data_IF_389335932777
#
_entry.id   IF_389335932777
#
_cell.length_a   1.000
_cell.length_b   1.000
_cell.length_c   1.000
_cell.angle_alpha   90.00
_cell.angle_beta   90.00
_cell.angle_gamma   90.00
#
_symmetry.space_group_name_H-M   'P 1'
#
loop_
_entity.id
_entity.type
_entity.pdbx_description
1 polymer ?
#
# COMPACT_ATOMS: atom_id res chain seq x y z
N UNK A 1 1.03 -0.61 34.60
CA UNK A 1 0.53 -1.95 33.28
C UNK A 1 1.14 -3.42 33.90
N UNK A 2 2.32 -3.57 34.57
CA UNK A 2 2.60 -4.97 34.96
C UNK A 2 1.64 -5.86 35.12
N UNK A 3 1.14 -5.01 36.66
CA UNK A 3 0.26 -5.99 37.82
C UNK A 3 -1.21 -5.91 37.25
N UNK A 4 -1.41 -6.01 35.71
CA UNK A 4 -2.75 -6.27 34.82
C UNK A 4 -2.22 -6.95 33.60
N UNK A 5 -1.66 -7.51 33.94
CA UNK A 5 -1.42 -8.85 32.77
C UNK A 5 -0.52 -10.08 33.36
N UNK A 6 -1.32 -11.24 33.17
CA UNK A 6 -0.63 -12.31 34.28
C UNK A 6 0.57 -12.44 33.90
N UNK A 7 1.61 -12.68 34.72
CA UNK A 7 2.96 -13.07 34.57
C UNK A 7 3.21 -14.07 33.74
N UNK A 8 2.53 -14.87 33.39
CA UNK A 8 3.42 -16.28 32.28
C UNK A 8 3.18 -15.84 31.13
N UNK A 9 1.94 -15.10 30.83
CA UNK A 9 1.90 -14.45 29.38
C UNK A 9 3.08 -13.23 28.97
N UNK A 10 3.15 -12.37 30.41
CA UNK A 10 4.26 -11.34 30.03
C UNK A 10 5.83 -12.28 29.37
N UNK A 11 6.20 -13.09 30.62
CA UNK A 11 7.26 -13.93 30.34
C UNK A 11 7.20 -14.58 28.49
N UNK A 12 6.15 -15.11 28.54
CA UNK A 12 5.95 -15.47 27.25
C UNK A 12 6.12 -14.65 25.65
N UNK A 13 5.63 -13.64 25.80
CA UNK A 13 5.47 -12.27 25.31
C UNK A 13 7.25 -12.08 24.99
N UNK A 14 7.49 -11.85 26.44
CA UNK A 14 9.07 -11.29 26.17
C UNK A 14 10.22 -12.48 25.52
N UNK A 15 9.65 -13.79 25.80
CA UNK A 15 10.24 -14.70 25.20
C UNK A 15 10.49 -14.68 23.82
N UNK A 16 9.52 -14.88 23.13
CA UNK A 16 9.05 -14.65 21.85
C UNK A 16 10.04 -13.10 21.01
N UNK A 17 9.87 -11.96 21.79
CA UNK A 17 10.87 -10.83 21.31
C UNK A 17 12.04 -11.26 21.26
N UNK A 18 12.57 -11.61 22.65
CA UNK A 18 13.87 -12.33 22.48
C UNK A 18 14.11 -12.97 21.64
N UNK A 19 13.51 -13.98 21.43
CA UNK A 19 13.90 -14.85 19.92
C UNK A 19 14.16 -14.09 18.69
N UNK A 20 13.02 -13.39 18.29
CA UNK A 20 12.73 -12.73 17.17
C UNK A 20 14.27 -11.63 16.78
N UNK A 21 14.80 -11.00 18.28
CA UNK A 21 15.62 -10.22 18.24
C UNK A 21 17.24 -10.71 17.83
N UNK A 22 17.20 -12.32 18.66
CA UNK A 22 18.35 -13.05 18.56
C UNK A 22 18.29 -13.31 17.03
N UNK A 23 17.16 -13.96 16.25
CA UNK A 23 16.99 -14.07 14.73
C UNK A 23 17.53 -13.15 13.93
N UNK A 24 17.24 -11.51 14.10
CA UNK A 24 17.44 -10.41 13.46
C UNK A 24 18.92 -10.07 13.69
N UNK A 25 19.37 -10.27 14.77
CA UNK A 25 20.97 -9.95 15.02
C UNK A 25 22.12 -11.25 13.75
N UNK A 26 21.26 -12.68 14.12
CA UNK A 26 21.94 -13.52 13.59
C UNK A 26 22.13 -12.92 11.94
N UNK A 27 21.06 -12.79 11.62
CA UNK A 27 20.72 -12.25 10.07
C UNK A 27 22.04 -10.96 9.81
N UNK A 28 22.20 -10.31 10.48
CA UNK A 28 23.18 -8.85 10.45
C UNK A 28 24.42 -9.95 10.47
N UNK A 29 24.87 -10.31 11.50
CA UNK A 29 25.99 -11.36 11.54
C UNK A 29 26.07 -11.87 10.43
N UNK A 30 25.83 -12.23 9.24
CA UNK A 30 25.50 -13.54 8.41
C UNK A 30 25.51 -12.55 6.93
N UNK A 31 24.98 -11.42 7.00
CA UNK A 31 25.44 -10.01 6.15
C UNK A 31 27.03 -9.56 6.64
N UNK A 32 27.25 -9.16 7.84
CA UNK A 32 28.80 -9.45 8.03
C UNK A 32 29.86 -10.17 7.48
N UNK A 33 29.42 -11.47 7.40
CA UNK A 33 30.21 -12.64 6.31
C UNK A 33 30.30 -12.57 5.07
N UNK A 34 29.53 -11.64 4.33
CA UNK A 34 29.16 -11.97 2.79
C UNK A 34 28.56 -13.10 2.78
N UNK A 35 27.73 -13.52 3.57
CA UNK A 35 26.54 -14.39 3.17
C UNK A 35 25.17 -13.70 2.37
N UNK A 36 25.00 -12.55 2.73
CA UNK A 36 23.97 -12.12 2.26
C UNK A 36 24.62 -10.74 1.40
N UNK A 37 24.17 -9.95 0.68
CA UNK A 37 24.51 -8.77 -0.03
C UNK A 37 23.42 -7.27 1.06
N UNK A 38 22.30 -7.77 1.11
CA UNK A 38 21.66 -6.37 1.70
C UNK A 38 20.18 -7.30 2.62
N UNK A 39 20.05 -6.73 3.76
CA UNK A 39 19.28 -6.81 4.60
C UNK A 39 17.93 -5.47 4.80
N UNK A 40 17.09 -6.29 4.84
CA UNK A 40 16.05 -5.62 5.45
C UNK A 40 15.09 -5.93 6.59
N UNK A 41 15.27 -4.92 7.40
CA UNK A 41 14.53 -5.49 9.28
C UNK A 41 13.18 -4.44 8.65
N UNK A 42 11.94 -5.66 8.49
CA UNK A 42 10.51 -5.06 8.87
C UNK A 42 10.06 -4.67 10.00
N UNK A 43 10.03 -3.33 10.58
CA UNK A 43 8.64 -3.32 11.56
C UNK A 43 7.20 -3.93 11.33
N UNK A 44 6.61 -4.51 12.14
CA UNK A 44 5.12 -4.97 12.18
C UNK A 44 4.66 -3.73 13.14
N UNK A 45 3.13 -3.95 13.59
CA UNK A 45 2.36 -3.12 13.93
C UNK A 45 2.95 -2.49 15.14
N UNK A 46 3.03 -1.12 15.17
CA UNK A 46 4.04 -0.52 16.42
C UNK A 46 3.32 0.52 16.93
N UNK A 47 3.29 1.38 17.96
CA UNK A 47 3.00 2.63 18.43
C UNK A 47 4.25 3.62 18.51
N UNK A 48 4.05 4.64 18.74
CA UNK A 48 5.33 5.43 18.87
C UNK A 48 5.95 5.27 19.69
N UNK A 49 5.98 4.58 20.99
CA UNK A 49 6.43 4.15 22.37
C UNK A 49 6.04 2.63 22.60
N UNK A 50 6.90 1.80 22.59
CA UNK A 50 7.03 0.23 22.81
C UNK A 50 7.97 -0.36 23.18
N UNK A 51 8.09 -1.85 23.27
CA UNK A 51 9.26 -2.19 23.48
C UNK A 51 10.05 -2.62 22.48
N UNK A 52 9.46 -2.21 21.14
CA UNK A 52 10.46 -1.98 19.86
C UNK A 52 11.21 -1.64 19.26
N UNK A 53 10.99 -0.56 20.24
CA UNK A 53 12.33 1.06 20.58
C UNK A 53 13.42 0.32 21.08
N UNK A 54 13.43 -0.22 22.39
CA UNK A 54 14.78 -0.97 22.93
C UNK A 54 15.72 -1.85 21.52
N UNK A 55 14.45 -3.16 21.10
CA UNK A 55 15.42 -3.70 19.99
C UNK A 55 15.59 -2.77 18.93
N UNK A 56 15.13 -2.43 18.13
CA UNK A 56 15.46 -0.88 16.89
C UNK A 56 17.09 -0.77 17.71
N UNK A 57 17.03 0.03 18.46
CA UNK A 57 18.51 0.53 19.35
C UNK A 57 19.65 -0.19 19.33
N UNK A 58 19.27 -1.22 19.47
CA UNK A 58 20.06 -2.47 19.85
C UNK A 58 20.68 -2.80 18.75
N UNK A 59 19.62 -3.06 17.77
CA UNK A 59 19.50 -3.63 16.05
C UNK A 59 20.84 -2.52 15.69
N UNK A 60 19.90 -1.47 15.87
CA UNK A 60 20.95 -0.38 15.06
C UNK A 60 22.61 0.07 15.87
N UNK A 61 22.79 -0.50 16.90
CA UNK A 61 24.33 -0.24 17.29
C UNK A 61 24.69 -1.60 16.93
N UNK A 62 23.86 -2.80 16.78
CA UNK A 62 25.21 -3.61 16.34
C UNK A 62 25.41 -3.35 14.49
N UNK A 63 24.65 -3.30 13.90
CA UNK A 63 25.06 -2.37 12.66
C UNK A 63 25.81 -1.56 12.24
N UNK A 64 25.97 -0.36 13.27
CA UNK A 64 27.03 0.12 13.23
C UNK A 64 28.07 -0.20 13.48
N UNK A 65 28.46 -1.30 14.52
CA UNK A 65 29.32 -1.82 14.98
C UNK A 65 30.42 -2.38 14.32
N UNK A 66 29.31 -3.75 13.34
CA UNK A 66 29.70 -4.42 12.08
C UNK A 66 29.55 -3.27 10.96
N UNK A 67 29.73 -2.14 10.84
CA UNK A 67 29.94 -1.43 9.49
C UNK A 67 29.10 -1.61 8.56
N UNK A 68 27.49 -1.99 9.03
CA UNK A 68 26.90 -2.42 7.88
C UNK A 68 25.65 -1.55 7.35
N UNK A 69 25.85 -0.21 7.74
CA UNK A 69 25.10 1.15 7.43
C UNK A 69 24.51 1.47 6.07
N UNK A 70 25.09 1.06 5.09
CA UNK A 70 24.78 1.28 3.53
C UNK A 70 24.14 -0.01 3.21
N UNK A 71 24.17 -1.36 4.02
CA UNK A 71 23.77 -2.76 3.37
C UNK A 71 22.33 -3.11 4.41
N UNK A 72 22.07 -2.16 5.10
CA UNK A 72 21.01 -2.44 6.03
C UNK A 72 19.72 -1.39 6.38
N UNK A 73 18.56 -2.07 6.13
CA UNK A 73 17.15 -0.43 6.35
C UNK A 73 16.34 -1.18 7.02
N UNK A 74 16.06 -0.52 7.91
CA UNK A 74 14.68 -0.61 9.41
C UNK A 74 13.93 0.30 8.86
N UNK A 75 12.73 -0.27 8.69
CA UNK A 75 11.58 0.45 8.23
C UNK A 75 10.14 -0.30 8.64
N UNK A 76 9.42 0.68 8.59
CA UNK A 76 8.03 0.04 9.29
C UNK A 76 6.91 -0.10 7.65
N UNK A 77 6.42 -1.51 7.82
CA UNK A 77 5.86 -2.25 6.95
C UNK A 77 6.47 -3.60 7.06
N UNK A 78 5.86 -4.75 6.41
CA UNK A 78 6.35 -5.69 6.35
C UNK A 78 5.53 -6.83 5.46
N UNK A 79 4.23 -7.18 5.15
CA UNK A 79 3.66 -7.69 4.02
C UNK A 79 4.58 -6.98 2.67
N UNK A 80 4.85 -6.26 2.56
CA UNK A 80 5.00 -5.66 0.84
C UNK A 80 6.77 -5.77 0.85
N UNK A 81 7.61 -6.04 1.90
CA UNK A 81 9.20 -6.37 1.91
C UNK A 81 9.51 -7.22 0.54
N UNK A 82 8.83 -8.38 0.54
CA UNK A 82 9.29 -8.91 -0.77
C UNK A 82 9.20 -8.36 -2.04
N UNK A 83 7.96 -7.33 -2.50
CA UNK A 83 7.47 -6.42 -3.82
C UNK A 83 8.91 -5.44 -3.56
N UNK A 84 9.19 -5.06 -2.28
CA UNK A 84 10.23 -4.10 -2.68
C UNK A 84 11.34 -4.53 -2.51
N UNK A 85 12.17 -5.82 -2.48
CA UNK A 85 13.42 -6.53 -2.66
C UNK A 85 13.23 -6.88 -4.18
N UNK A 86 12.44 -6.97 -4.32
CA UNK A 86 11.82 -7.43 -6.21
C UNK A 86 11.87 -6.00 -7.03
N UNK A 87 11.52 -4.85 -6.50
CA UNK A 87 11.85 -3.71 -7.41
C UNK A 87 13.57 -3.20 -7.25
N UNK A 88 14.06 -3.27 -5.77
CA UNK A 88 15.40 -3.44 -5.91
C UNK A 88 16.29 -4.28 -6.46
N UNK A 89 16.26 -5.53 -6.76
CA UNK A 89 16.17 -6.28 -7.64
C UNK A 89 16.45 -5.82 -9.09
N UNK A 90 15.51 -5.80 -9.68
CA UNK A 90 14.96 -4.81 -10.87
C UNK A 90 16.03 -3.77 -11.42
N UNK A 91 15.63 -2.56 -10.31
CA UNK A 91 16.46 -1.42 -10.76
C UNK A 91 18.34 -1.57 -10.70
N UNK A 92 18.56 -2.23 -9.54
CA UNK A 92 19.96 -3.08 -10.01
C UNK A 92 20.72 -3.67 -11.24
N UNK A 93 19.62 -4.53 -11.73
CA UNK A 93 20.04 -5.55 -12.42
C UNK A 93 20.53 -4.41 -13.53
N UNK A 94 19.17 -3.55 -13.55
CA UNK A 94 18.90 -2.33 -15.22
C UNK A 94 20.05 -1.56 -14.96
N UNK A 95 20.93 -1.23 -13.84
CA UNK A 95 21.94 -0.45 -13.42
C UNK A 95 20.80 0.99 -13.62
N UNK A 96 19.64 0.88 -13.02
CA UNK A 96 18.58 1.84 -12.90
C UNK A 96 18.87 2.78 -11.48
N UNK A 97 18.76 3.88 -11.35
CA UNK A 97 18.68 4.89 -10.44
C UNK A 97 17.29 5.81 -10.75
N UNK A 98 15.81 5.46 -10.66
CA UNK A 98 15.01 5.65 -11.02
C UNK A 98 14.74 7.41 -9.90
N UNK A 99 13.84 8.68 -10.77
CA UNK A 99 13.66 9.42 -9.52
C UNK A 99 12.80 9.99 -9.51
N UNK A 100 11.70 9.13 -8.42
CA UNK A 100 10.63 9.43 -8.12
C UNK A 100 10.20 10.88 -7.59
N UNK A 101 8.97 11.63 -8.02
CA UNK A 101 8.73 13.10 -7.53
C UNK A 101 7.54 12.42 -5.88
N UNK A 102 7.67 12.50 -5.15
CA UNK A 102 6.59 12.67 -4.22
C UNK A 102 5.49 13.61 -4.22
N UNK A 103 4.71 13.69 -4.10
CA UNK A 103 3.45 14.97 -3.60
C UNK A 103 2.35 14.31 -2.06
N UNK A 104 2.88 14.86 -0.88
CA UNK A 104 1.95 15.01 0.16
C UNK A 104 0.60 15.28 -0.11
N UNK A 105 -0.75 15.04 -0.12
CA UNK A 105 -2.08 15.67 0.07
C UNK A 105 -3.16 15.45 1.32
N UNK A 106 -2.65 15.85 2.29
CA UNK A 106 -2.05 17.49 2.34
C UNK A 106 -0.50 17.53 2.25
N UNK A 107 0.55 18.57 2.57
CA UNK A 107 1.54 18.62 2.36
C UNK A 107 2.31 18.28 3.64
N UNK A 108 1.15 19.19 5.06
CA UNK A 108 1.58 19.05 6.07
C UNK A 108 1.77 16.90 6.53
N UNK A 109 0.87 16.51 6.11
CA UNK A 109 0.57 14.98 6.17
C UNK A 109 1.71 14.32 6.13
N UNK A 110 2.66 14.71 5.57
CA UNK A 110 4.60 13.97 5.77
C UNK A 110 4.83 13.91 7.33
N UNK A 111 4.50 14.80 7.25
CA UNK A 111 5.10 14.98 9.76
C UNK A 111 4.57 14.10 10.22
N UNK A 112 3.15 13.32 10.00
CA UNK A 112 2.36 12.67 10.74
C UNK A 112 3.03 11.37 11.38
N UNK A 113 2.70 10.33 12.26
CA UNK A 113 3.00 9.17 12.05
C UNK A 113 2.09 8.26 12.31
N UNK A 114 2.07 7.29 11.05
CA UNK A 114 0.78 6.80 10.77
C UNK A 114 0.22 5.76 11.96
N UNK A 115 -0.84 5.57 11.99
CA UNK A 115 -1.23 4.01 12.51
C UNK A 115 -0.30 3.03 12.47
N UNK A 116 -0.32 2.22 13.54
CA UNK A 116 0.32 0.88 13.57
C UNK A 116 2.12 1.22 12.97
N UNK A 117 2.55 2.52 13.26
CA UNK A 117 3.82 2.62 12.96
C UNK A 117 4.39 3.59 13.59
N UNK A 118 5.65 4.16 13.83
CA UNK A 118 6.81 4.36 15.06
C UNK A 118 7.77 5.84 14.48
N UNK A 119 7.25 6.12 13.24
CA UNK A 119 7.87 6.99 12.65
C UNK A 119 7.18 8.17 12.04
N UNK A 120 7.96 9.24 11.10
CA UNK A 120 6.96 10.18 10.30
C UNK A 120 6.87 9.30 8.68
N UNK A 121 5.74 9.34 8.30
CA UNK A 121 5.78 9.27 6.99
C UNK A 121 6.38 9.71 5.68
N UNK A 122 6.94 10.78 6.10
CA UNK A 122 8.39 11.04 4.95
C UNK A 122 9.58 10.70 5.32
N UNK A 123 9.58 9.90 6.49
CA UNK A 123 10.72 9.34 6.82
C UNK A 123 11.08 8.00 5.79
N UNK A 124 9.80 7.27 6.68
CA UNK A 124 9.19 5.68 6.02
C UNK A 124 9.24 5.45 3.87
N UNK A 125 8.87 7.10 3.90
CA UNK A 125 9.01 7.38 2.25
C UNK A 125 10.75 6.99 2.10
N UNK A 126 11.37 8.05 2.47
CA UNK A 126 13.25 7.76 2.47
C UNK A 126 13.44 6.35 2.38
N UNK A 127 13.28 5.98 3.49
CA UNK A 127 13.88 4.51 3.69
C UNK A 127 12.81 3.56 2.97
N UNK A 128 11.76 3.21 2.72
CA UNK A 128 11.15 2.10 1.63
C UNK A 128 11.97 2.86 -0.10
N UNK A 129 11.99 3.83 -0.57
CA UNK A 129 12.99 4.28 -1.87
C UNK A 129 14.36 3.56 -1.58
N UNK A 130 15.12 4.13 -0.39
CA UNK A 130 16.28 3.45 -0.42
C UNK A 130 16.65 1.77 -0.58
N UNK A 131 15.67 1.34 -0.05
CA UNK A 131 15.36 -0.31 0.06
C UNK A 131 14.99 -0.37 -1.70
N UNK A 132 14.06 0.37 -2.28
CA UNK A 132 14.02 -0.17 -3.81
C UNK A 132 14.97 0.76 -4.72
N UNK A 133 16.18 1.66 -4.11
CA UNK A 133 17.19 2.14 -5.14
C UNK A 133 16.55 2.65 -6.03
N UNK A 134 15.10 3.55 -4.99
CA UNK A 134 14.99 4.54 -5.61
C UNK A 134 15.33 6.26 -5.32
N UNK A 135 15.66 6.91 -5.85
CA UNK A 135 15.71 8.55 -5.61
C UNK A 135 14.48 9.26 -5.54
N UNK A 136 14.37 9.89 -3.93
CA UNK A 136 13.09 10.44 -3.77
C UNK A 136 13.51 11.83 -3.88
N UNK A 137 12.41 12.97 -4.68
CA UNK A 137 11.87 14.07 -4.60
C UNK A 137 10.92 14.72 -3.99
N UNK A 138 10.88 15.50 -2.91
CA UNK A 138 9.76 15.61 -2.37
C UNK A 138 9.34 16.83 -2.99
N UNK A 139 8.06 17.20 -3.80
CA UNK A 139 7.17 18.32 -3.78
C UNK A 139 6.50 19.07 -3.29
N UNK A 140 6.86 20.42 -2.65
CA UNK A 140 5.28 20.92 -2.24
C UNK A 140 4.77 21.51 -3.37
N UNK A 141 3.59 21.81 -3.27
CA UNK A 141 2.36 22.35 -4.07
C UNK A 141 2.59 23.69 -4.34
N UNK A 142 3.75 24.55 -3.80
CA UNK A 142 4.00 26.39 -4.37
C UNK A 142 4.05 26.71 -5.47
N UNK A 143 4.97 25.39 -6.09
CA UNK A 143 5.50 26.17 -6.92
C UNK A 143 5.26 24.44 -8.32
N UNK A 144 4.99 25.04 -9.83
CA UNK A 144 4.81 23.89 -10.83
C UNK A 144 6.41 23.04 -10.53
N UNK A 145 6.20 21.67 -10.53
CA UNK A 145 7.46 21.39 -10.70
C UNK A 145 8.22 21.45 -11.42
N UNK A 146 7.60 21.46 -13.12
CA UNK A 146 8.67 21.52 -14.33
C UNK A 146 9.67 22.88 -14.09
N UNK A 147 8.88 23.64 -13.57
CA UNK A 147 9.50 25.33 -13.06
C UNK A 147 10.71 25.11 -12.37
N UNK A 148 10.73 24.33 -11.80
CA UNK A 148 12.00 23.86 -10.76
C UNK A 148 13.38 23.32 -11.50
N UNK A 149 12.80 22.57 -12.64
CA UNK A 149 14.00 21.96 -13.35
C UNK A 149 14.64 20.64 -12.91
N UNK A 150 13.60 19.94 -12.04
CA UNK A 150 14.10 18.61 -11.69
C UNK A 150 13.37 17.77 -12.63
N UNK A 151 14.24 16.59 -12.76
CA UNK A 151 13.70 15.66 -14.16
C UNK A 151 13.59 14.11 -12.93
N UNK A 152 11.99 13.88 -13.08
CA UNK A 152 11.47 12.85 -12.71
C UNK A 152 11.11 11.40 -13.47
N UNK A 153 11.45 10.43 -13.04
CA UNK A 153 10.69 9.11 -13.87
C UNK A 153 9.35 8.95 -13.84
N UNK A 154 8.81 9.02 -12.47
CA UNK A 154 7.51 8.78 -12.24
C UNK A 154 7.43 9.60 -10.81
N UNK A 155 5.82 9.75 -11.00
CA UNK A 155 5.39 10.88 -9.85
C UNK A 155 4.52 9.94 -8.71
N UNK A 156 4.44 10.17 -7.61
CA UNK A 156 3.68 9.61 -6.71
C UNK A 156 3.12 10.30 -5.80
N UNK A 157 1.45 10.44 -6.15
CA UNK A 157 0.39 11.28 -4.63
C UNK A 157 0.14 10.24 -3.47
N UNK A 158 0.56 11.28 -2.41
CA UNK A 158 0.39 10.05 -1.17
C UNK A 158 -0.69 10.96 -0.25
N UNK A 159 -1.76 10.27 -0.57
CA UNK A 159 -3.11 10.88 0.41
C UNK A 159 -2.70 10.34 1.69
N UNK A 160 -2.86 11.35 2.48
CA UNK A 160 -2.46 11.40 3.71
C UNK A 160 -3.30 12.02 4.90
N UNK A 161 -3.50 11.60 6.02
CA UNK A 161 -4.89 12.42 7.14
C UNK A 161 -3.94 13.66 7.35
N UNK A 162 -4.77 14.84 7.60
CA UNK A 162 -4.65 16.15 8.22
C UNK A 162 -3.94 16.33 9.51
N UNK A 163 -4.47 15.39 10.36
CA UNK A 163 -4.35 15.24 11.59
C UNK A 163 -3.65 14.11 12.07
N UNK A 164 -2.84 14.28 13.33
CA UNK A 164 -2.43 12.80 13.79
C UNK A 164 -3.58 12.58 14.55
N UNK A 165 -4.81 12.13 14.00
CA UNK A 165 -5.68 11.78 15.24
C UNK A 165 -4.78 10.68 16.60
N UNK A 166 -5.71 11.04 17.56
CA UNK A 166 -5.56 10.33 18.60
C UNK A 166 -6.27 8.91 18.84
N UNK A 167 -5.58 7.42 18.57
CA UNK A 167 -6.30 6.47 19.02
C UNK A 167 -7.31 6.31 18.85
N UNK A 168 -8.68 6.35 17.93
CA UNK A 168 -9.75 6.12 17.57
C UNK A 168 -9.33 5.43 15.98
N UNK A 169 -8.99 4.41 16.19
CA UNK A 169 -8.56 3.64 14.67
C UNK A 169 -9.84 2.48 14.57
N UNK A 170 -10.82 2.39 15.03
CA UNK A 170 -11.40 1.69 14.87
C UNK A 170 -13.32 1.89 14.18
N UNK A 171 -13.21 3.36 14.67
CA UNK A 171 -14.15 4.57 13.84
C UNK A 171 -14.98 4.27 12.78
N UNK A 172 -15.99 4.37 12.47
CA UNK A 172 -16.43 4.20 11.07
C UNK A 172 -15.99 5.71 10.73
N UNK A 173 -15.23 4.94 9.15
CA UNK A 173 -14.74 5.98 8.02
C UNK A 173 -15.83 7.16 7.60
N UNK A 174 -15.52 8.35 8.61
CA UNK A 174 -16.76 9.69 8.04
C UNK A 174 -16.36 10.58 6.59
N UNK A 175 -17.28 9.75 5.60
CA UNK A 175 -16.53 10.50 4.69
C UNK A 175 -16.84 11.90 4.38
N UNK A 176 -17.05 12.17 5.44
CA UNK A 176 -17.32 13.96 5.64
C UNK A 176 -16.29 14.79 6.44
N UNK A 177 -15.39 14.02 6.63
CA UNK A 177 -14.51 15.35 6.93
C UNK A 177 -13.11 15.82 5.89
N UNK A 178 -13.69 16.72 5.00
CA UNK A 178 -12.59 17.79 4.33
C UNK A 178 -12.46 17.20 3.34
N UNK A 179 -13.49 17.20 2.24
CA UNK A 179 -13.11 17.43 0.57
C UNK A 179 -12.14 18.58 0.87
N UNK A 180 -10.93 19.03 0.78
CA UNK A 180 -10.08 19.43 0.47
C UNK A 180 -10.35 19.67 -1.16
N UNK A 181 -10.61 21.22 -1.10
CA UNK A 181 -10.61 21.79 -2.77
C UNK A 181 -9.29 21.47 -2.93
N UNK A 182 -7.65 21.51 -2.14
CA UNK A 182 -6.82 21.93 -2.03
C UNK A 182 -6.55 20.12 -3.40
N UNK A 183 -6.90 19.08 -3.08
CA UNK A 183 -7.33 18.02 -3.59
C UNK A 183 -7.30 18.22 -5.27
N UNK A 184 -8.54 18.91 -5.72
CA UNK A 184 -8.90 19.20 -6.72
C UNK A 184 -7.92 19.71 -7.68
N UNK A 185 -7.33 20.75 -7.09
CA UNK A 185 -6.12 21.94 -7.79
C UNK A 185 -4.92 20.76 -8.09
N UNK A 186 -4.70 20.09 -6.86
CA UNK A 186 -3.16 19.39 -7.33
C UNK A 186 -3.34 18.10 -8.20
N UNK A 187 -4.81 17.74 -8.20
CA UNK A 187 -4.74 16.52 -9.44
C UNK A 187 -5.15 17.39 -10.72
N UNK A 188 -5.19 17.99 -10.98
CA UNK A 188 -5.09 19.07 -11.89
C UNK A 188 -3.84 19.31 -12.87
N UNK A 189 -2.93 19.66 -12.35
CA UNK A 189 -1.71 20.10 -11.89
C UNK A 189 -1.05 18.78 -12.51
N UNK A 190 -1.11 17.54 -11.81
CA UNK A 190 -0.75 16.21 -12.23
C UNK A 190 -1.25 15.65 -13.78
N UNK A 191 -2.41 16.20 -13.97
CA UNK A 191 -2.63 15.99 -15.28
C UNK A 191 -1.59 16.32 -16.48
N UNK A 192 -1.25 17.48 -16.16
CA UNK A 192 -0.51 18.44 -17.24
C UNK A 192 1.20 17.75 -16.91
N UNK A 193 1.24 16.87 -15.95
CA UNK A 193 3.07 16.68 -15.71
C UNK A 193 2.32 15.20 -16.37
N UNK A 194 3.20 14.65 -17.75
CA UNK A 194 2.89 13.14 -18.09
C UNK A 194 3.18 12.38 -17.91
N UNK A 195 4.20 12.68 -16.47
CA UNK A 195 4.79 10.79 -15.72
C UNK A 195 3.92 9.52 -15.38
N UNK A 196 4.09 9.03 -15.13
CA UNK A 196 3.75 7.68 -14.87
C UNK A 196 3.02 7.93 -13.15
N UNK A 197 2.01 7.81 -12.92
CA UNK A 197 1.41 8.28 -11.72
C UNK A 197 0.82 7.21 -10.77
N UNK A 198 1.68 6.58 -9.65
CA UNK A 198 1.51 6.00 -8.64
C UNK A 198 0.47 6.79 -7.90
N UNK A 199 -0.16 6.30 -7.39
CA UNK A 199 -0.93 6.71 -6.11
C UNK A 199 -1.26 5.49 -4.94
N UNK A 200 -0.52 6.30 -3.57
CA UNK A 200 -0.54 5.76 -2.23
C UNK A 200 -1.39 6.11 -1.42
N UNK A 201 -2.53 5.70 -1.52
CA UNK A 201 -3.77 5.96 -0.55
C UNK A 201 -3.88 5.29 1.06
N UNK A 202 -3.21 6.74 1.68
CA UNK A 202 -2.71 6.10 3.34
C UNK A 202 -3.24 7.20 4.44
N UNK A 203 -4.32 7.41 3.87
CA UNK A 203 -5.35 8.11 4.66
C UNK A 203 -6.16 7.59 5.77
N UNK A 204 -6.43 6.62 5.81
CA UNK A 204 -6.72 5.43 6.61
C UNK A 204 -5.84 4.41 6.66
N UNK A 205 -5.72 3.39 7.92
CA UNK A 205 -5.46 2.30 7.90
C UNK A 205 -6.72 0.77 7.47
N UNK A 206 -5.99 0.09 7.50
CA UNK A 206 -6.85 -0.97 7.14
C UNK A 206 -7.97 -0.78 5.57
N UNK A 207 -7.75 -0.12 4.44
CA UNK A 207 -8.37 0.64 3.53
C UNK A 207 -8.43 2.04 2.96
N UNK A 208 -8.26 1.85 1.40
CA UNK A 208 -8.43 3.18 0.77
C UNK A 208 -9.66 3.98 1.11
N UNK A 209 -9.46 4.98 0.54
CA UNK A 209 -10.40 6.24 0.98
C UNK A 209 -11.44 6.63 -0.09
N UNK A 210 -13.18 5.85 0.25
CA UNK A 210 -13.24 5.81 -1.23
C UNK A 210 -14.02 7.27 -2.00
N UNK A 211 -13.67 8.35 -1.15
CA UNK A 211 -14.13 9.87 -1.55
C UNK A 211 -12.91 10.18 -2.63
N UNK A 212 -11.76 9.72 -2.03
CA UNK A 212 -10.52 10.52 -3.09
C UNK A 212 -10.58 9.05 -4.19
N UNK A 213 -10.54 7.73 -4.20
CA UNK A 213 -10.84 6.93 -5.15
C UNK A 213 -11.92 7.75 -6.46
N UNK A 214 -12.90 8.17 -5.62
CA UNK A 214 -13.98 8.38 -7.16
C UNK A 214 -13.26 10.22 -7.61
N UNK A 215 -12.57 11.07 -6.68
CA UNK A 215 -12.07 12.14 -7.28
C UNK A 215 -11.04 11.80 -8.32
N UNK A 216 -10.32 10.95 -8.34
CA UNK A 216 -8.98 9.77 -9.23
C UNK A 216 -9.87 9.41 -10.17
N UNK A 217 -10.96 8.88 -10.21
CA UNK A 217 -11.99 8.15 -11.38
C UNK A 217 -12.41 9.55 -12.20
N UNK A 218 -12.66 10.47 -11.56
CA UNK A 218 -13.69 11.53 -12.26
C UNK A 218 -12.64 12.36 -12.64
N UNK A 219 -11.29 12.44 -12.43
CA UNK A 219 -10.50 13.63 -13.41
C UNK A 219 -9.33 12.74 -14.03
N UNK A 220 -8.80 11.44 -12.99
CA UNK A 220 -8.01 11.12 -13.65
C UNK A 220 -7.58 10.36 -14.56
N UNK A 221 -8.89 9.12 -13.97
CA UNK A 221 -9.25 8.01 -14.36
C UNK A 221 -7.95 7.13 -14.05
N UNK A 222 -9.17 5.80 -13.18
CA UNK A 222 -7.96 4.85 -12.50
C UNK A 222 -7.21 4.20 -13.13
N UNK A 223 -7.49 3.65 -14.77
CA UNK A 223 -6.55 2.87 -15.46
C UNK A 223 -5.65 3.57 -16.46
N UNK A 224 -5.39 4.84 -15.92
CA UNK A 224 -4.45 5.99 -16.32
C UNK A 224 -3.64 5.47 -15.03
N UNK A 225 -3.69 5.15 -14.06
CA UNK A 225 -2.73 4.95 -12.94
C UNK A 225 -1.62 4.03 -13.14
N UNK A 226 -0.33 4.25 -13.34
CA UNK A 226 0.75 3.34 -13.29
C UNK A 226 0.91 2.40 -11.59
N UNK A 227 0.17 3.18 -10.59
CA UNK A 227 0.15 2.24 -9.51
C UNK A 227 -0.45 2.83 -8.87
N UNK A 228 -1.65 1.82 -7.69
CA UNK A 228 -2.11 2.14 -6.57
C UNK A 228 -2.54 1.13 -5.18
N UNK A 229 -2.26 1.34 -4.34
CA UNK A 229 -2.52 0.74 -3.34
C UNK A 229 -3.26 1.42 -1.54
N UNK A 230 -4.14 0.97 -0.94
CA UNK A 230 -4.52 1.96 0.27
C UNK A 230 -5.03 0.59 0.88
N UNK A 231 -4.22 -0.84 0.82
CA UNK A 231 -4.40 -1.87 1.94
C UNK A 231 -3.49 -2.03 3.21
N UNK A 232 -4.41 -2.65 4.25
CA UNK A 232 -3.40 -2.45 5.97
C UNK A 232 -2.78 -1.35 6.26
N UNK A 233 -1.25 -1.07 6.34
CA UNK A 233 -0.86 -0.06 6.78
C UNK A 233 -0.53 0.78 6.29
N UNK A 234 0.36 2.17 6.06
CA UNK A 234 0.99 2.85 5.64
C UNK A 234 2.19 2.14 4.82
N UNK A 235 2.99 1.51 4.96
CA UNK A 235 4.16 0.94 5.05
C UNK A 235 3.81 0.07 3.90
N UNK A 236 2.95 -0.97 4.28
CA UNK A 236 2.33 -2.20 3.46
C UNK A 236 1.86 -1.16 1.51
N UNK A 237 1.09 -0.23 1.87
CA UNK A 237 0.62 0.56 1.09
C UNK A 237 1.64 1.05 0.07
N UNK A 238 2.59 1.68 0.68
CA UNK A 238 3.51 3.21 0.31
C UNK A 238 4.25 1.84 -0.72
N UNK A 239 4.96 0.68 0.21
CA UNK A 239 5.91 0.07 -0.70
C UNK A 239 5.04 -1.00 -1.97
N UNK A 240 4.14 -1.34 -1.98
CA UNK A 240 3.28 -1.88 -3.30
C UNK A 240 3.51 -1.31 -4.13
N UNK A 241 3.00 0.33 -3.32
CA UNK A 241 3.26 1.07 -4.87
C UNK A 241 4.99 1.80 -5.63
N UNK A 242 5.67 1.35 -4.28
CA UNK A 242 6.71 1.57 -5.37
C UNK A 242 7.22 0.60 -6.09
N UNK A 243 7.17 -0.37 -5.45
CA UNK A 243 7.12 -1.32 -6.34
C UNK A 243 6.56 -1.70 -7.59
N UNK A 244 5.46 -1.66 -7.40
CA UNK A 244 4.36 -1.47 -8.55
C UNK A 244 5.17 -0.95 -9.62
N UNK A 245 5.08 0.43 -8.95
CA UNK A 245 5.89 1.62 -10.57
C UNK A 245 6.91 1.34 -10.85
N UNK A 246 8.14 0.80 -10.23
CA UNK A 246 9.11 0.33 -10.72
C UNK A 246 9.34 -0.87 -11.60
N UNK A 247 8.37 -1.91 -11.24
CA UNK A 247 7.90 -3.00 -12.87
C UNK A 247 7.25 -1.96 -13.42
N UNK A 248 6.74 -1.37 -13.55
CA UNK A 248 5.66 -0.49 -14.68
C UNK A 248 6.64 0.35 -15.56
N UNK A 249 7.45 1.17 -14.42
CA UNK A 249 8.95 1.93 -15.23
C UNK A 249 9.64 1.03 -16.19
N UNK A 250 9.99 -0.08 -15.35
CA UNK A 250 10.85 -1.04 -15.83
C UNK A 250 10.26 -1.83 -17.35
N UNK A 251 8.66 -2.04 -17.10
CA UNK A 251 8.03 -2.81 -18.53
C UNK A 251 8.10 -1.44 -19.22
N UNK A 252 7.80 0.13 -19.38
CA UNK A 252 7.65 0.60 -20.46
C UNK A 252 8.96 0.59 -21.54
N UNK A 253 10.53 0.58 -20.58
CA UNK A 253 11.79 0.55 -21.16
C UNK A 253 12.18 -0.94 -21.93
N UNK A 254 10.90 -1.56 -21.63
CA UNK A 254 11.54 -2.65 -23.02
C UNK A 254 10.63 -2.88 -23.80
N UNK A 255 11.40 -3.68 -24.92
CA UNK A 255 10.42 -3.90 -26.13
C UNK A 255 8.90 -4.27 -26.10
N UNK A 256 7.99 -3.30 -26.69
CA UNK A 256 6.84 -3.81 -26.45
C UNK A 256 6.18 -5.25 -26.09
N UNK A 257 6.95 -6.25 -26.47
CA UNK A 257 6.20 -7.65 -26.97
C UNK A 257 6.38 -8.48 -25.81
N UNK A 258 7.37 -7.96 -24.45
CA UNK A 258 7.38 -8.52 -23.47
C UNK A 258 6.65 -8.39 -22.37
N UNK A 259 5.87 -6.81 -22.06
CA UNK A 259 5.25 -6.63 -21.09
C UNK A 259 3.82 -6.83 -21.27
N UNK A 260 3.92 -8.06 -20.09
CA UNK A 260 1.78 -8.41 -20.28
C UNK A 260 1.30 -7.25 -18.97
N UNK A 261 0.36 -6.14 -20.03
CA UNK A 261 -0.51 -5.39 -19.49
C UNK A 261 -1.39 -5.97 -18.67
N UNK A 262 -2.15 -6.99 -19.14
CA UNK A 262 -2.85 -7.49 -18.43
C UNK A 262 -3.19 -7.79 -16.98
N UNK A 263 -1.90 -8.02 -16.75
CA UNK A 263 -1.56 -8.58 -15.80
C UNK A 263 -1.06 -6.71 -14.61
N UNK A 264 -0.77 -5.88 -15.59
CA UNK A 264 -0.80 -4.26 -14.35
C UNK A 264 -2.40 -4.17 -14.26
N UNK A 265 -3.38 -3.91 -15.38
CA UNK A 265 -4.66 -3.38 -15.35
C UNK A 265 -4.99 -4.25 -14.17
N UNK A 266 -5.24 -5.38 -14.13
CA UNK A 266 -5.13 -6.77 -13.31
C UNK A 266 -5.21 -6.69 -11.96
N UNK A 267 -4.26 -6.40 -11.81
CA UNK A 267 -3.59 -5.64 -10.10
C UNK A 267 -4.59 -4.33 -10.07
N UNK A 268 -3.55 -3.66 -10.79
CA UNK A 268 -4.81 -2.45 -10.07
C UNK A 268 -6.13 -2.59 -9.80
N UNK A 269 -7.19 -3.49 -10.45
CA UNK A 269 -8.34 -3.47 -10.73
C UNK A 269 -8.49 -4.11 -9.15
N UNK A 270 -7.59 -5.33 -8.89
CA UNK A 270 -7.57 -5.68 -7.99
C UNK A 270 -7.60 -5.03 -6.54
N UNK A 271 -6.51 -3.85 -6.39
CA UNK A 271 -6.22 -2.90 -5.27
C UNK A 271 -7.39 -2.17 -5.55
N UNK A 272 -8.48 -1.89 -6.33
CA UNK A 272 -9.33 -0.87 -6.22
C UNK A 272 -10.71 -1.86 -5.49
N UNK A 273 -10.56 -3.14 -5.72
CA UNK A 273 -11.80 -4.04 -5.53
C UNK A 273 -11.70 -4.53 -3.95
N UNK A 274 -10.17 -4.96 -3.77
CA UNK A 274 -9.98 -5.25 -1.95
C UNK A 274 -9.76 -4.22 -1.65
N UNK A 275 -8.72 -2.89 -1.71
CA UNK A 275 -8.59 -1.97 -0.69
C UNK A 275 -9.54 -0.89 -0.82
N UNK A 276 -10.46 -0.91 -1.44
CA UNK A 276 -11.47 0.24 -1.65
C UNK A 276 -12.76 -0.66 -0.92
N UNK A 277 -13.43 -1.29 -2.52
CA UNK A 277 -14.51 -1.59 -2.14
C UNK A 277 -15.00 -2.64 -0.87
N UNK A 278 -13.99 -3.45 -0.75
CA UNK A 278 -14.05 -4.43 0.06
C UNK A 278 -13.91 -4.16 1.66
N UNK A 279 -12.17 -3.66 1.85
CA UNK A 279 -11.80 -3.26 2.71
C UNK A 279 -12.08 -2.12 3.88
N UNK A 280 -12.61 -1.27 3.35
CA UNK A 280 -13.26 0.22 3.64
C UNK A 280 -14.91 -0.06 3.46
N UNK A 281 -15.56 -0.57 2.83
CA UNK A 281 -16.46 -0.55 2.45
C UNK A 281 -17.49 -1.94 2.89
N UNK A 282 -17.30 -3.22 2.29
CA UNK A 282 -18.19 -4.10 2.34
C UNK A 282 -17.95 -5.08 3.89
N UNK A 283 -16.31 -5.19 4.43
CA UNK A 283 -16.12 -5.20 5.04
C UNK A 283 -17.02 -5.01 6.64
N UNK A 284 -17.19 -3.64 6.78
CA UNK A 284 -17.89 -2.73 7.77
C UNK A 284 -18.87 -3.56 7.63
N UNK A 285 -19.89 -3.47 6.94
CA UNK A 285 -21.00 -4.32 6.66
C UNK A 285 -20.92 -5.79 6.99
N UNK A 286 -20.25 -6.32 6.41
CA UNK A 286 -19.98 -7.70 7.33
C UNK A 286 -19.82 -8.34 8.50
N UNK A 287 -18.66 -7.25 9.41
CA UNK A 287 -18.63 -6.86 10.65
C UNK A 287 -19.90 -7.29 11.38
N UNK A 288 -20.96 -5.45 10.99
CA UNK A 288 -22.06 -5.87 11.84
C UNK A 288 -22.97 -6.78 11.66
N UNK A 289 -23.60 -7.83 9.94
CA UNK A 289 -23.64 -8.82 10.36
C UNK A 289 -23.46 -10.20 10.88
N UNK A 290 -22.45 -10.37 11.04
CA UNK A 290 -21.81 -11.40 12.24
C UNK A 290 -21.53 -11.17 13.48
N UNK A 291 -21.32 -10.03 14.04
CA UNK A 291 -21.84 -9.29 15.04
C UNK A 291 -22.87 -9.59 15.99
N UNK A 292 -24.16 -9.42 15.09
CA UNK A 292 -25.53 -9.73 15.71
C UNK A 292 -26.23 -11.48 15.76
N UNK A 293 -24.34 -12.11 15.14
CA UNK A 293 -24.96 -13.84 15.10
C UNK A 293 -24.06 -14.68 15.96
N UNK A 294 -24.27 -14.69 17.11
CA UNK A 294 -23.66 -15.50 18.24
C UNK A 294 -23.14 -16.65 17.71
N UNK A 295 -23.72 -17.44 16.84
CA UNK A 295 -22.92 -18.76 16.51
C UNK A 295 -21.89 -18.69 15.34
N UNK A 296 -21.91 -17.48 14.48
CA UNK A 296 -21.53 -17.16 13.71
C UNK A 296 -19.51 -17.17 14.27
N UNK A 297 -19.62 -16.90 15.29
CA UNK A 297 -18.27 -16.83 15.67
C UNK A 297 -17.61 -15.07 15.86
N UNK A 298 -16.68 -15.01 15.92
CA UNK A 298 -15.80 -13.30 15.57
C UNK A 298 -15.06 -13.15 14.19
N UNK A 299 -14.89 -11.69 14.38
CA UNK A 299 -14.31 -11.15 13.05
C UNK A 299 -13.39 -11.59 12.96
N UNK A 300 -12.22 -12.08 13.87
CA UNK A 300 -10.84 -12.78 14.21
C UNK A 300 -11.15 -14.40 13.68
N UNK A 301 -11.86 -15.27 14.18
CA UNK A 301 -12.47 -16.32 13.83
C UNK A 301 -13.43 -16.67 13.20
N UNK A 302 -13.97 -16.94 12.25
CA UNK A 302 -15.31 -17.14 12.56
C UNK A 302 -15.71 -18.87 12.37
N UNK A 303 -16.75 -19.48 12.90
CA UNK A 303 -17.19 -20.48 13.37
C UNK A 303 -17.50 -21.14 11.78
N UNK A 304 -17.29 -22.80 11.42
CA UNK A 304 -18.20 -23.29 10.08
C UNK A 304 -18.92 -22.83 9.69
N UNK A 305 -20.16 -22.38 10.22
CA UNK A 305 -21.34 -22.21 10.00
C UNK A 305 -21.21 -20.94 9.43
N UNK A 306 -20.47 -19.76 10.30
CA UNK A 306 -19.73 -18.50 9.88
C UNK A 306 -19.31 -18.36 8.42
N UNK A 307 -18.35 -19.25 8.36
CA UNK A 307 -17.31 -18.80 6.99
C UNK A 307 -18.33 -19.08 5.87
N UNK A 308 -19.25 -20.42 6.25
CA UNK A 308 -20.02 -20.59 4.76
C UNK A 308 -20.99 -19.48 4.77
N UNK A 309 -21.72 -18.95 5.54
CA UNK A 309 -22.70 -18.02 5.28
C UNK A 309 -22.00 -16.68 5.06
N UNK A 310 -20.86 -16.25 5.45
CA UNK A 310 -20.40 -15.08 5.27
C UNK A 310 -19.54 -15.52 3.78
N UNK A 311 -18.83 -16.28 3.60
CA UNK A 311 -18.47 -16.49 2.27
C UNK A 311 -19.53 -16.06 1.17
N UNK A 312 -20.65 -16.17 1.27
CA UNK A 312 -21.88 -16.42 0.53
C UNK A 312 -22.43 -14.93 0.70
N UNK A 313 -22.20 -13.98 1.73
CA UNK A 313 -22.81 -12.50 1.97
C UNK A 313 -21.44 -12.13 1.18
N UNK A 314 -20.02 -12.07 1.43
CA UNK A 314 -19.45 -11.71 0.67
C UNK A 314 -19.05 -11.57 -1.20
N UNK A 315 -19.64 -13.05 -1.56
CA UNK A 315 -19.61 -13.06 -3.24
C UNK A 315 -20.83 -12.21 -3.70
N UNK A 316 -22.27 -11.87 -2.56
CA UNK A 316 -23.13 -11.58 -3.10
C UNK A 316 -22.85 -9.44 -3.45
N UNK A 317 -22.24 -9.46 -2.30
CA UNK A 317 -21.88 -7.84 -1.95
C UNK A 317 -20.78 -8.03 -2.99
N UNK A 318 -19.67 -8.23 -3.29
CA UNK A 318 -18.76 -7.90 -4.26
C UNK A 318 -19.41 -8.12 -5.45
N UNK A 319 -20.12 -8.97 -5.80
CA UNK A 319 -20.69 -9.39 -7.08
C UNK A 319 -21.25 -7.72 -7.48
N UNK A 320 -22.87 -7.17 -6.94
CA UNK A 320 -23.33 -6.02 -6.74
C UNK A 320 -22.05 -4.69 -6.87
N UNK A 321 -21.31 -5.00 -5.97
CA UNK A 321 -20.66 -3.53 -5.93
C UNK A 321 -19.32 -3.29 -6.56
N UNK A 322 -18.91 -4.71 -6.73
CA UNK A 322 -17.77 -4.87 -8.35
C UNK A 322 -18.42 -4.39 -9.80
N UNK A 323 -19.73 -4.39 -9.90
CA UNK A 323 -20.54 -4.52 -11.41
C UNK A 323 -20.75 -2.85 -11.18
N UNK A 324 -21.29 -2.42 -10.07
CA UNK A 324 -21.61 -1.30 -10.07
C UNK A 324 -20.38 -0.18 -10.05
N UNK A 325 -19.57 -0.53 -9.56
CA UNK A 325 -17.97 0.03 -9.79
C UNK A 325 -17.32 0.09 -11.32
N UNK A 326 -17.61 -0.94 -11.79
CA UNK A 326 -17.00 -1.42 -13.35
C UNK A 326 -18.24 -0.33 -14.07
N UNK A 327 -19.62 -0.43 -13.86
CA UNK A 327 -20.41 0.71 -14.78
C UNK A 327 -19.93 2.20 -14.49
N UNK A 328 -19.93 2.78 -13.58
CA UNK A 328 -19.72 3.92 -12.83
C UNK A 328 -18.18 4.25 -13.30
N UNK A 329 -17.04 3.52 -13.41
CA UNK A 329 -15.44 4.41 -13.42
C UNK A 329 -14.70 3.89 -14.45
N UNK A 330 -15.49 2.89 -15.03
CA UNK A 330 -15.15 1.91 -15.95
C UNK A 330 -14.70 1.63 -17.60
N UNK A 331 -16.47 1.12 -17.89
CA UNK A 331 -16.96 0.57 -18.84
C UNK A 331 -16.83 1.37 -20.39
N UNK A 332 -17.44 2.68 -19.67
CA UNK A 332 -17.31 3.20 -21.17
C UNK A 332 -15.98 4.72 -21.01
N UNK A 333 -15.15 4.34 -20.29
CA UNK A 333 -14.13 5.08 -20.00
C UNK A 333 -12.95 5.11 -21.01
N UNK A 334 -12.21 6.39 -21.56
CA UNK A 334 -10.92 6.18 -22.48
C UNK A 334 -10.47 5.98 -21.49
N UNK A 335 -8.87 5.34 -21.60
CA UNK A 335 -7.75 5.27 -20.78
C UNK A 335 -6.83 5.39 -21.69
N UNK A 336 -5.94 6.39 -21.80
CA UNK A 336 -4.54 7.02 -22.23
C UNK A 336 -3.28 5.45 -22.32
N UNK A 337 -3.41 4.57 -21.63
CA UNK A 337 -2.59 3.62 -21.35
C UNK A 337 -1.00 3.44 -20.76
N UNK A 338 -1.25 5.23 -20.84
CA UNK A 338 0.40 5.40 -20.16
C UNK A 338 1.18 3.98 -19.26
N UNK A 339 2.03 3.18 -20.09
CA UNK A 339 3.18 4.39 -20.60
C UNK A 339 3.86 4.01 -22.15
N UNK A 340 2.53 2.98 -22.95
CA UNK A 340 2.53 2.30 -23.96
C UNK A 340 2.24 3.67 -24.88
N UNK A 341 2.04 3.84 -25.94
CA UNK A 341 1.63 4.47 -27.23
C UNK A 341 0.64 3.80 -28.09
N UNK A 342 0.16 2.66 -27.52
CA UNK A 342 -0.75 2.25 -27.57
C UNK A 342 -2.19 2.78 -27.42
N UNK A 343 -2.95 3.20 -28.61
CA UNK A 343 -4.23 3.83 -28.63
C UNK A 343 -5.14 3.48 -27.24
N UNK A 344 -6.46 4.10 -27.06
CA UNK A 344 -7.35 4.24 -26.06
C UNK A 344 -7.58 2.80 -25.55
N UNK A 345 -8.09 2.13 -24.19
CA UNK A 345 -7.99 1.05 -24.17
C UNK A 345 -9.30 0.57 -23.68
N UNK A 346 -9.75 -0.09 -23.53
CA UNK A 346 -11.50 -0.94 -23.01
C UNK A 346 -11.14 -1.85 -22.29
N UNK A 347 -11.77 -1.79 -21.20
CA UNK A 347 -11.84 -2.65 -20.00
C UNK A 347 -13.22 -3.25 -20.27
N UNK A 348 -12.96 -4.86 -20.56
CA UNK A 348 -14.76 -5.26 -20.01
C UNK A 348 -14.43 -5.98 -18.80
N UNK A 349 -15.29 -6.31 -17.87
CA UNK A 349 -15.32 -6.77 -17.02
C UNK A 349 -16.17 -8.14 -16.74
N UNK A 350 -15.78 -9.19 -16.87
CA UNK A 350 -16.68 -10.93 -17.20
C UNK A 350 -17.03 -11.31 -15.54
N UNK A 351 -17.08 -10.46 -14.51
CA UNK A 351 -16.95 -10.88 -12.67
C UNK A 351 -16.17 -11.11 -11.72
N UNK A 352 -16.60 -11.11 -10.70
CA UNK A 352 -15.60 -11.63 -9.39
C UNK A 352 -15.39 -12.83 -8.68
N UNK A 353 -14.94 -13.02 -8.32
CA UNK A 353 -15.27 -14.31 -7.39
C UNK A 353 -13.96 -14.32 -6.07
N UNK A 354 -14.82 -14.73 -5.25
CA UNK A 354 -14.77 -14.41 -3.97
C UNK A 354 -13.89 -15.62 -2.55
N UNK A 355 -13.41 -15.25 -1.74
CA UNK A 355 -12.81 -16.09 -0.40
C UNK A 355 -12.74 -15.85 0.98
N UNK A 356 -12.94 -16.58 1.63
CA UNK A 356 -12.24 -16.36 2.79
C UNK A 356 -10.94 -17.22 3.56
N UNK A 357 -9.87 -16.84 3.07
CA UNK A 357 -8.68 -17.88 2.91
C UNK A 357 -8.06 -18.42 4.52
N UNK A 358 -8.46 -17.47 5.65
CA UNK A 358 -7.94 -17.57 7.00
C UNK A 358 -8.95 -17.69 7.85
N UNK A 359 -10.11 -18.27 7.10
CA UNK A 359 -11.56 -18.08 7.90
C UNK A 359 -12.30 -16.83 8.89
N UNK A 360 -11.56 -15.81 8.60
CA UNK A 360 -11.88 -14.20 9.27
C UNK A 360 -12.19 -12.86 8.07
N UNK A 361 -12.59 -11.85 9.03
CA UNK A 361 -12.94 -10.96 7.88
C UNK A 361 -11.50 -10.01 7.55
N UNK A 362 -10.34 -10.49 8.36
CA UNK A 362 -9.56 -9.23 7.65
C UNK A 362 -8.78 -9.06 6.63
N UNK A 363 -8.91 -10.54 5.63
CA UNK A 363 -8.39 -10.67 4.69
C UNK A 363 -9.37 -11.64 3.61
N UNK A 364 -9.69 -11.31 2.22
CA UNK A 364 -10.66 -11.79 1.49
C UNK A 364 -9.60 -11.93 0.26
N UNK A 365 -9.90 -13.38 -0.46
CA UNK A 365 -9.13 -13.73 -1.81
C UNK A 365 -10.11 -12.82 -2.87
N UNK A 366 -9.97 -11.80 -3.42
CA UNK A 366 -10.39 -11.90 -4.53
C UNK A 366 -10.27 -11.65 -5.26
N UNK A 367 -10.73 -11.95 -6.40
CA UNK A 367 -10.05 -12.24 -8.31
C UNK A 367 -11.26 -12.04 -8.87
N UNK A 368 -10.60 -10.45 -9.90
CA UNK A 368 -11.45 -9.94 -11.07
C UNK A 368 -11.38 -10.92 -12.40
N UNK A 369 -12.04 -10.71 -13.45
CA UNK A 369 -11.93 -11.75 -14.72
C UNK A 369 -12.44 -10.47 -15.50
N UNK A 370 -10.99 -10.04 -16.35
CA UNK A 370 -11.20 -8.72 -17.29
C UNK A 370 -10.60 -9.21 -18.29
N UNK A 371 -10.85 -8.72 -19.45
CA UNK A 371 -10.41 -8.64 -20.81
C UNK A 371 -9.78 -6.73 -21.12
N UNK A 372 -9.12 -7.25 -21.56
CA UNK A 372 -8.18 -5.74 -22.13
C UNK A 372 -8.00 -5.31 -23.56
N UNK A 373 -8.91 -4.56 -23.81
CA UNK A 373 -9.24 -4.92 -25.69
C UNK A 373 -9.07 -3.41 -26.20
N UNK A 374 -7.56 -3.60 -27.12
CA UNK A 374 -7.19 -2.35 -27.52
C UNK A 374 -8.02 -1.78 -28.43
N UNK A 375 -8.47 -0.32 -28.48
CA UNK A 375 -9.02 0.34 -29.37
C UNK A 375 -8.77 0.44 -30.83
N UNK A 376 -8.74 0.11 -31.87
CA UNK A 376 -8.03 -0.34 -33.21
C UNK A 376 -8.85 1.41 -33.68
#
# INVERSE_FOLDING_TARGET
LDNRIPPELLQEYCAVRMRNHQVNSEVLLSLARGDLDFVILCQEDATLYGPHKEEQMKLEEQIISLGLNDDVVIYNGTDEAGMLLLARVLNFERKAMPVFAFNFVPWEGRNNIPPFEDRPLAENVKLQCTVAGIIPVFIQEKKPFMEQGFIADAMTIINCSHRQKGEDWLGPISPTVERDFAVGDFLRLVQEIRLPLGVADLRFANGGDPGFLKELAERIGLFNLAAYAGWNTSGNSLGTVLAHLSVFLAACKQEEERADWDLHYGFLLNRFLDDVIYQAGIRQRLIKLISDQEDFGSVYRLSPKGCVATAKYLQDFMMLEAWSFYELYIKEKEFTGQPLGKGKIKVDFHGVTTGLPWGRLFEADIKAKISILPEV
#
